data_IF_154311530405
#
_entry.id   IF_154311530405
#
_cell.length_a   1.000
_cell.length_b   1.000
_cell.length_c   1.000
_cell.angle_alpha   90.00
_cell.angle_beta   90.00
_cell.angle_gamma   90.00
#
_symmetry.space_group_name_H-M   'P 1'
#
loop_
_entity.id
_entity.type
_entity.pdbx_description
1 polymer ?
#
# COMPACT_ATOMS: atom_id res chain seq x y z
N UNK A 1 7.58 -14.68 8.25
CA UNK A 1 8.83 -13.99 7.41
C UNK A 1 9.14 -13.17 7.94
N UNK A 2 10.14 -12.46 8.26
CA UNK A 2 10.43 -11.53 8.30
C UNK A 2 11.69 -10.55 6.77
N UNK A 3 11.08 -9.07 7.22
CA UNK A 3 11.91 -8.73 5.98
C UNK A 3 13.37 -8.69 6.09
N UNK A 4 14.25 -8.87 5.09
CA UNK A 4 15.79 -9.55 4.53
C UNK A 4 15.87 -8.45 3.71
N UNK A 5 17.35 -8.48 3.61
CA UNK A 5 18.43 -7.05 3.12
C UNK A 5 18.00 -7.23 1.60
N UNK A 6 17.34 -8.22 0.70
CA UNK A 6 16.95 -8.36 -0.17
C UNK A 6 15.65 -7.75 -0.70
N UNK A 7 14.57 -7.13 0.61
CA UNK A 7 13.79 -6.77 0.46
C UNK A 7 13.95 -4.78 -0.07
N UNK A 8 14.79 -5.04 0.77
CA UNK A 8 15.25 -3.41 0.35
C UNK A 8 15.76 -3.20 -0.96
N UNK A 9 16.30 -4.02 -1.78
CA UNK A 9 17.03 -3.88 -3.55
C UNK A 9 16.37 -3.38 -4.41
N UNK A 10 16.57 -1.77 -4.58
CA UNK A 10 16.02 -1.47 -5.98
C UNK A 10 16.53 -2.31 -7.03
N UNK A 11 15.69 -3.03 -8.51
CA UNK A 11 16.40 -3.77 -9.34
C UNK A 11 15.77 -3.07 -10.63
N UNK A 12 16.53 -3.36 -11.75
CA UNK A 12 15.99 -3.20 -13.17
C UNK A 12 14.60 -3.55 -13.53
N UNK A 13 14.70 -5.16 -13.01
CA UNK A 13 13.46 -5.78 -13.39
C UNK A 13 12.47 -5.66 -12.57
N UNK A 14 12.19 -4.29 -11.64
CA UNK A 14 11.43 -3.53 -10.55
C UNK A 14 10.18 -3.25 -11.53
N UNK A 15 11.03 -2.37 -12.85
CA UNK A 15 10.61 -1.46 -13.87
C UNK A 15 10.49 -1.78 -14.69
N UNK A 16 9.88 -3.34 -15.16
CA UNK A 16 9.82 -3.85 -16.28
C UNK A 16 8.16 -3.95 -16.63
N UNK A 17 7.70 -2.72 -17.42
CA UNK A 17 6.76 -2.71 -17.75
C UNK A 17 5.70 -4.17 -18.70
N UNK A 18 6.65 -4.70 -19.24
CA UNK A 18 5.81 -6.31 -19.92
C UNK A 18 5.72 -6.87 -18.25
N UNK A 19 5.71 -6.87 -16.99
CA UNK A 19 5.06 -7.36 -16.34
C UNK A 19 4.11 -6.57 -15.51
N UNK A 20 2.88 -7.15 -15.64
CA UNK A 20 1.34 -7.03 -15.48
C UNK A 20 1.53 -6.71 -13.98
N UNK A 21 2.20 -7.25 -12.96
CA UNK A 21 2.39 -7.48 -11.58
C UNK A 21 3.12 -6.01 -11.14
N UNK A 22 4.43 -6.05 -11.74
CA UNK A 22 4.74 -4.50 -11.54
C UNK A 22 4.27 -3.14 -12.33
N UNK A 23 3.46 -3.00 -13.38
CA UNK A 23 2.25 -1.94 -13.93
C UNK A 23 1.38 -1.81 -12.44
N UNK A 24 0.86 -2.67 -12.20
CA UNK A 24 -0.25 -2.40 -11.09
C UNK A 24 0.21 -2.37 -10.06
N UNK A 25 1.59 -2.70 -9.58
CA UNK A 25 2.31 -2.35 -8.28
C UNK A 25 2.83 -0.65 -8.17
N UNK A 26 3.08 -0.23 -9.19
CA UNK A 26 3.71 1.10 -9.63
C UNK A 26 2.28 2.27 -9.99
N UNK A 27 1.21 1.75 -10.40
CA UNK A 27 0.00 2.35 -10.03
C UNK A 27 -0.23 2.50 -8.66
N UNK A 28 -0.42 1.24 -8.03
CA UNK A 28 -0.90 1.46 -6.77
C UNK A 28 -0.36 2.64 -5.90
N UNK A 29 1.09 2.57 -6.25
CA UNK A 29 1.89 3.64 -5.60
C UNK A 29 1.87 4.77 -5.48
N UNK A 30 1.64 5.00 -7.09
CA UNK A 30 1.78 6.36 -7.84
C UNK A 30 0.26 7.14 -7.34
N UNK A 31 -0.92 6.24 -6.88
CA UNK A 31 -2.35 7.12 -6.09
C UNK A 31 -2.20 7.54 -5.17
N UNK A 32 -1.23 7.01 -4.46
CA UNK A 32 -0.91 7.46 -3.28
C UNK A 32 -0.82 9.86 -3.23
N UNK A 33 -0.02 10.05 -4.06
CA UNK A 33 0.91 10.88 -4.00
C UNK A 33 -0.49 12.26 -4.33
N UNK A 34 -1.50 11.93 -5.03
CA UNK A 34 -2.29 12.87 -5.31
C UNK A 34 -2.98 13.27 -3.95
N UNK A 35 -3.49 11.88 -3.30
CA UNK A 35 -4.15 12.29 -1.57
C UNK A 35 -3.41 12.60 -1.03
N UNK A 36 -2.07 12.23 -1.11
CA UNK A 36 -0.94 13.05 0.06
C UNK A 36 -1.36 14.47 0.18
N UNK A 37 -0.79 14.85 -1.63
CA UNK A 37 -1.32 16.38 -1.63
C UNK A 37 -2.55 17.60 -1.35
N UNK A 38 -3.47 16.80 -1.60
CA UNK A 38 -4.83 16.81 -1.55
C UNK A 38 -4.76 16.99 0.37
N UNK A 39 -4.20 16.33 1.33
CA UNK A 39 -3.68 16.88 2.95
C UNK A 39 -3.57 17.93 2.78
N UNK A 40 -2.87 19.23 1.97
CA UNK A 40 -2.30 20.24 2.36
C UNK A 40 -2.64 21.34 1.28
N UNK A 41 -3.06 22.17 2.12
CA UNK A 41 -3.27 23.84 1.34
C UNK A 41 -3.08 24.57 2.04
N UNK A 42 -2.24 25.62 0.58
CA UNK A 42 -1.12 26.52 1.05
C UNK A 42 -0.06 26.40 2.31
N UNK A 43 0.58 25.53 2.10
CA UNK A 43 1.79 25.12 2.76
C UNK A 43 1.08 24.67 4.03
N UNK A 44 -0.07 24.75 4.63
CA UNK A 44 -1.10 24.01 5.97
C UNK A 44 -1.61 22.65 5.80
N UNK A 45 -2.03 21.82 6.89
CA UNK A 45 -3.52 21.07 6.43
C UNK A 45 -4.38 22.23 6.00
N UNK A 46 -5.44 20.95 5.26
CA UNK A 46 -6.47 21.43 4.28
C UNK A 46 -7.10 21.37 5.80
N UNK A 47 -8.31 22.43 5.84
CA UNK A 47 -9.12 22.35 7.18
C UNK A 47 -9.93 21.58 6.73
N UNK A 48 -10.56 21.18 5.52
CA UNK A 48 -11.56 20.11 5.10
C UNK A 48 -11.22 19.05 5.61
N UNK A 49 -9.88 18.58 5.11
CA UNK A 49 -9.33 17.41 5.49
C UNK A 49 -9.12 16.69 7.12
N UNK A 50 -8.84 17.78 7.78
CA UNK A 50 -8.71 18.03 9.31
C UNK A 50 -10.30 17.73 10.18
N UNK A 51 -11.38 18.09 9.27
CA UNK A 51 -12.42 17.92 9.69
C UNK A 51 -13.42 16.66 9.37
N UNK A 52 -12.81 15.86 8.18
CA UNK A 52 -13.00 14.95 7.92
C UNK A 52 -12.56 13.75 8.55
N UNK A 53 -11.57 13.68 9.31
CA UNK A 53 -10.70 13.13 10.02
C UNK A 53 -11.59 13.31 11.83
N UNK A 54 -11.78 14.26 11.78
CA UNK A 54 -12.29 14.55 13.29
C UNK A 54 -13.79 13.90 12.92
N UNK A 55 -14.72 14.02 12.20
CA UNK A 55 -15.78 13.29 11.66
C UNK A 55 -15.59 12.10 11.95
N UNK A 56 -14.46 11.40 11.17
CA UNK A 56 -14.53 9.93 11.00
C UNK A 56 -14.09 9.03 12.51
N UNK A 57 -13.89 10.13 13.48
CA UNK A 57 -13.39 9.88 15.04
C UNK A 57 -11.98 9.79 15.58
N UNK A 58 -11.05 10.38 14.59
CA UNK A 58 -9.88 10.08 14.57
C UNK A 58 -9.48 11.94 15.28
N UNK A 59 -8.64 11.35 16.41
CA UNK A 59 -8.47 12.56 17.79
C UNK A 59 -7.09 12.38 18.17
N UNK A 60 -6.49 13.29 18.19
CA UNK A 60 -6.31 14.20 17.83
C UNK A 60 -6.22 14.62 15.84
N UNK A 61 -7.33 15.04 15.01
CA UNK A 61 -7.35 14.98 13.67
C UNK A 61 -6.42 15.60 12.93
N UNK A 62 -5.41 16.94 13.45
CA UNK A 62 -4.55 16.78 12.41
C UNK A 62 -3.12 16.05 12.90
N UNK A 63 -2.81 15.05 14.15
CA UNK A 63 -1.82 14.15 13.87
C UNK A 63 -1.85 13.39 13.01
N UNK A 64 -3.90 12.71 13.38
CA UNK A 64 -3.58 11.20 12.46
C UNK A 64 -3.56 12.05 10.64
N UNK A 65 -3.90 13.03 10.32
CA UNK A 65 -3.74 13.33 9.13
C UNK A 65 -2.55 13.67 8.77
N UNK A 66 -1.38 14.07 9.97
CA UNK A 66 0.26 14.00 9.29
C UNK A 66 0.55 12.06 9.55
N UNK A 67 -0.01 11.63 10.27
CA UNK A 67 0.63 10.02 10.11
C UNK A 67 -0.09 9.11 8.88
N UNK A 68 -1.27 10.27 8.03
CA UNK A 68 -2.08 8.99 7.01
C UNK A 68 -1.09 9.92 5.84
N UNK A 69 -0.70 11.07 6.00
CA UNK A 69 0.47 11.72 4.92
C UNK A 69 1.70 10.81 5.12
N UNK A 70 2.02 10.42 6.00
CA UNK A 70 3.78 9.56 5.92
C UNK A 70 3.57 8.44 5.72
N UNK A 71 2.15 7.87 5.92
CA UNK A 71 2.22 5.97 5.79
C UNK A 71 1.92 6.40 4.21
N UNK A 72 1.13 7.14 3.72
CA UNK A 72 0.54 6.82 2.42
C UNK A 72 1.91 7.31 1.35
N UNK A 73 2.45 7.98 1.67
CA UNK A 73 4.15 8.59 1.26
C UNK A 73 4.75 7.47 0.83
N UNK A 74 5.37 7.18 2.42
CA UNK A 74 6.00 5.73 2.22
C UNK A 74 5.79 4.63 1.60
N UNK A 75 4.34 4.02 1.94
CA UNK A 75 3.72 3.14 1.20
C UNK A 75 4.11 2.86 -0.38
N UNK A 76 3.69 4.30 -0.95
CA UNK A 76 3.43 5.01 -2.40
C UNK A 76 4.98 5.27 -3.12
N UNK A 77 6.04 5.65 -2.34
CA UNK A 77 7.34 5.22 -2.86
C UNK A 77 8.14 3.98 -2.58
N UNK A 78 7.48 3.21 -1.61
CA UNK A 78 8.37 1.72 -1.39
C UNK A 78 7.43 0.73 -2.73
N UNK A 79 6.24 0.91 -3.15
CA UNK A 79 5.55 0.76 -4.18
C UNK A 79 5.98 0.99 -5.40
N UNK A 80 6.40 2.05 -5.93
CA UNK A 80 6.85 2.32 -7.23
C UNK A 80 8.56 1.47 -7.38
N UNK A 81 9.24 2.18 -6.01
CA UNK A 81 10.19 0.95 -6.25
C UNK A 81 10.42 -0.35 -6.00
N UNK A 82 9.79 -0.91 -5.57
CA UNK A 82 9.57 -2.13 -5.51
C UNK A 82 10.12 -2.44 -4.38
N UNK A 83 10.28 -1.73 -3.03
CA UNK A 83 10.93 -2.07 -1.60
C UNK A 83 10.06 -2.29 -1.01
N UNK A 84 10.24 -3.84 -0.16
CA UNK A 84 9.60 -4.40 0.93
C UNK A 84 8.07 -4.29 0.34
N UNK A 85 7.95 -5.08 -1.17
CA UNK A 85 6.54 -4.79 -1.85
C UNK A 85 5.24 -5.49 -1.45
N UNK A 86 5.27 -6.95 -0.81
CA UNK A 86 4.73 -7.84 -0.41
C UNK A 86 4.38 -6.61 1.16
N UNK A 87 4.75 -6.14 1.90
CA UNK A 87 4.85 -5.58 3.37
C UNK A 87 4.17 -4.03 2.84
N UNK A 88 4.23 -3.20 2.05
CA UNK A 88 4.04 -2.43 1.25
C UNK A 88 2.91 -2.14 0.74
N UNK A 89 2.30 -3.32 -0.14
CA UNK A 89 1.35 -3.52 -0.48
C UNK A 89 0.19 -4.29 0.26
N UNK A 90 0.48 -4.90 1.10
CA UNK A 90 -0.30 -4.62 2.43
C UNK A 90 -0.76 -3.57 3.35
N UNK A 91 0.36 -2.97 3.40
CA UNK A 91 0.18 -1.54 4.02
C UNK A 91 -1.08 -0.78 3.44
N UNK A 92 -1.12 -0.81 1.58
CA UNK A 92 -1.80 -0.11 0.76
C UNK A 92 -3.11 -0.31 1.04
N UNK A 93 -3.39 -1.52 1.18
CA UNK A 93 -4.36 -2.43 1.64
C UNK A 93 -5.15 -2.22 2.65
N UNK A 94 -4.35 -1.80 3.90
CA UNK A 94 -4.86 -1.65 5.40
C UNK A 94 -5.17 0.20 5.22
N UNK A 95 -4.45 0.97 4.80
CA UNK A 95 -4.83 2.14 4.71
C UNK A 95 -6.17 2.57 4.14
N UNK A 96 -6.45 1.94 2.84
CA UNK A 96 -7.48 1.89 1.73
C UNK A 96 -8.77 1.39 2.53
N UNK A 97 -8.86 0.48 3.60
CA UNK A 97 -9.56 -0.25 4.25
C UNK A 97 -10.05 0.96 5.42
N UNK A 98 -8.73 1.09 5.73
CA UNK A 98 -9.27 2.89 6.68
C UNK A 98 -10.05 3.73 6.05
N UNK A 99 -9.78 3.79 5.00
CA UNK A 99 -10.45 5.11 3.91
C UNK A 99 -11.66 4.32 3.54
N UNK A 100 -11.92 3.44 3.54
CA UNK A 100 -13.37 3.04 3.25
C UNK A 100 -14.67 2.91 4.69
N UNK A 101 -13.90 2.09 5.77
CA UNK A 101 -14.29 2.70 6.74
C UNK A 101 -14.63 3.94 7.21
N UNK A 102 -13.95 5.40 7.27
CA UNK A 102 -13.71 6.60 6.96
C UNK A 102 -15.04 7.63 6.43
N UNK A 103 -14.86 6.73 5.21
CA UNK A 103 -16.40 7.05 4.10
C UNK A 103 -17.54 6.76 4.68
N UNK A 104 -17.53 5.63 5.31
CA UNK A 104 -18.71 4.94 5.67
C UNK A 104 -19.23 5.61 6.85
N UNK A 105 -18.61 5.95 7.65
CA UNK A 105 -18.68 6.77 9.24
C UNK A 105 -19.12 8.36 8.69
N UNK A 106 -18.77 8.76 8.03
CA UNK A 106 -18.96 10.22 7.78
C UNK A 106 -19.95 11.05 6.79
N UNK A 107 -19.99 9.68 5.86
CA UNK A 107 -20.94 9.98 4.41
C UNK A 107 -21.69 8.89 4.33
N UNK A 108 -22.05 7.96 5.03
CA UNK A 108 -22.87 6.81 5.30
C UNK A 108 -22.65 5.94 3.95
N UNK A 109 -23.85 4.94 3.80
CA UNK A 109 -23.41 4.25 2.95
C UNK A 109 -23.28 4.89 1.25
N UNK A 110 -22.27 4.50 0.73
CA UNK A 110 -22.09 5.02 -0.87
C UNK A 110 -20.92 4.75 -1.77
N UNK A 111 -21.92 3.57 -2.87
CA UNK A 111 -20.93 2.88 -3.49
C UNK A 111 -20.09 3.87 -4.91
N UNK A 112 -21.11 3.90 -5.36
CA UNK A 112 -20.63 4.48 -6.85
C UNK A 112 -19.62 5.85 -6.41
N UNK A 113 -18.53 5.74 -7.10
CA UNK A 113 -17.43 7.07 -7.24
C UNK A 113 -17.91 8.09 -7.66
N UNK A 114 -19.14 8.48 -8.96
CA UNK A 114 -19.15 9.76 -9.05
C UNK A 114 -19.87 10.48 -8.55
N UNK A 115 -20.29 9.74 -7.19
CA UNK A 115 -21.42 10.66 -6.08
C UNK A 115 -20.45 10.54 -4.87
N UNK A 116 -19.26 9.98 -5.03
CA UNK A 116 -18.38 10.40 -3.71
C UNK A 116 -18.18 9.04 -2.91
N UNK A 117 -18.70 7.64 -3.60
CA UNK A 117 -18.35 7.05 -2.77
C UNK A 117 -17.47 5.81 -3.09
N UNK A 118 -17.28 4.68 -2.49
CA UNK A 118 -16.23 3.94 -1.90
C UNK A 118 -15.86 3.00 -2.49
N UNK A 119 -16.73 2.69 -4.12
CA UNK A 119 -16.17 1.72 -4.79
C UNK A 119 -14.59 1.61 -5.80
N UNK A 120 -14.29 2.58 -5.63
CA UNK A 120 -12.99 3.06 -6.16
C UNK A 120 -11.38 2.66 -4.67
N UNK A 121 -12.09 3.08 -4.07
CA UNK A 121 -10.88 2.65 -2.94
C UNK A 121 -10.89 1.29 -2.32
N UNK A 122 -11.96 0.13 -2.80
CA UNK A 122 -12.79 -0.92 -2.48
C UNK A 122 -11.54 -1.75 -3.57
N UNK A 123 -12.11 -1.54 -4.91
CA UNK A 123 -10.98 -2.02 -6.17
C UNK A 123 -9.62 -1.48 -5.54
N UNK A 124 -9.06 -0.56 -5.42
CA UNK A 124 -7.68 -0.07 -5.39
C UNK A 124 -7.25 -1.13 -4.21
N UNK A 125 -8.05 -1.34 -2.78
CA UNK A 125 -7.24 -2.41 -2.18
C UNK A 125 -7.70 -3.95 -2.15
N UNK A 126 -8.58 -3.77 -3.08
CA UNK A 126 -8.40 -6.19 -3.59
C UNK A 126 -7.06 -5.73 -4.77
N UNK A 127 -6.77 -5.00 -5.49
CA UNK A 127 -5.23 -4.57 -6.36
C UNK A 127 -4.28 -4.52 -5.59
N UNK A 128 -4.27 -4.15 -4.27
CA UNK A 128 -3.00 -3.90 -3.66
C UNK A 128 -2.90 -5.17 -3.12
N UNK A 129 -3.70 -5.85 -2.09
CA UNK A 129 -3.90 -7.07 -1.77
C UNK A 129 -3.47 -8.31 -2.64
N UNK A 130 -3.59 -8.05 -4.19
CA UNK A 130 -3.24 -9.03 -5.31
C UNK A 130 -2.18 -8.81 -5.40
N UNK A 131 -1.56 -7.78 -5.29
CA UNK A 131 -0.18 -7.54 -5.31
C UNK A 131 0.91 -7.97 -3.96
N UNK A 132 0.25 -7.62 -3.05
CA UNK A 132 0.90 -8.24 -1.96
C UNK A 132 1.08 -9.44 -1.83
N UNK A 133 -0.38 -10.66 -2.46
CA UNK A 133 -0.19 -12.16 -2.48
C UNK A 133 1.02 -12.58 -3.01
N UNK A 134 0.93 -12.18 -4.37
CA UNK A 134 2.03 -12.48 -5.44
C UNK A 134 3.28 -12.00 -5.03
N UNK A 135 3.51 -11.05 -4.65
CA UNK A 135 5.01 -10.67 -3.83
C UNK A 135 5.43 -12.13 -2.49
N UNK A 136 4.10 -12.13 -2.18
CA UNK A 136 4.96 -13.15 -0.81
C UNK A 136 4.76 -15.15 -1.78
N UNK A 137 4.27 -15.26 -2.81
CA UNK A 137 4.12 -16.52 -3.11
C UNK A 137 5.74 -16.37 -4.18
N UNK A 138 6.14 -15.43 -4.88
CA UNK A 138 7.62 -15.49 -5.39
C UNK A 138 8.40 -14.97 -4.53
N UNK A 139 8.40 -14.88 -2.90
CA UNK A 139 9.24 -15.25 -2.25
C UNK A 139 9.68 -16.33 -1.85
N UNK A 140 8.34 -17.36 -1.49
CA UNK A 140 8.07 -18.84 -0.91
C UNK A 140 9.16 -19.56 -1.98
N UNK A 141 9.09 -19.74 -3.42
CA UNK A 141 9.94 -20.01 -4.15
C UNK A 141 11.00 -19.11 -4.20
N UNK A 142 12.05 -18.68 -3.53
CA UNK A 142 12.90 -18.10 -3.89
C UNK A 142 13.40 -19.00 -2.83
N UNK A 143 13.44 -19.58 -1.86
CA UNK A 143 13.54 -19.81 -0.71
C UNK A 143 14.17 -21.06 -1.10
N UNK A 144 15.41 -21.73 -1.58
CA UNK A 144 15.58 -22.72 -1.53
C UNK A 144 15.10 -24.14 -0.49
N UNK A 145 14.71 -25.10 -0.56
CA UNK A 145 14.28 -25.35 0.86
C UNK A 145 15.87 -26.43 1.59
N UNK A 146 16.43 -25.52 2.25
CA UNK A 146 17.75 -25.76 3.33
C UNK A 146 17.91 -27.65 3.52
N UNK A 147 16.62 -28.52 3.62
CA UNK A 147 16.79 -29.82 3.98
C UNK A 147 17.02 -30.06 2.35
N UNK A 148 17.41 -29.88 1.11
CA UNK A 148 17.65 -30.73 -0.34
C UNK A 148 19.35 -30.10 -0.31
N UNK A 149 19.83 -29.28 0.31
CA UNK A 149 20.84 -29.49 1.01
C UNK A 149 22.17 -30.32 1.73
N UNK A 150 21.27 -30.23 2.83
CA UNK A 150 21.73 -30.75 3.88
C UNK A 150 21.74 -32.78 3.80
N UNK A 151 21.19 -33.18 2.86
CA UNK A 151 21.21 -34.45 1.92
C UNK A 151 22.12 -35.11 1.43
N UNK A 152 22.81 -34.26 0.20
CA UNK A 152 24.04 -34.74 -0.48
C UNK A 152 25.36 -34.07 0.01
N UNK A 153 25.50 -33.62 1.43
CA UNK A 153 26.72 -34.01 2.21
C UNK A 153 26.92 -34.97 2.97
N UNK A 154 25.97 -35.35 3.54
CA UNK A 154 25.90 -36.91 4.39
C UNK A 154 25.92 -38.31 3.78
N UNK A 155 25.94 -38.40 2.13
CA UNK A 155 26.02 -39.46 1.16
C UNK A 155 27.42 -39.61 0.31
N UNK A 156 28.33 -38.21 0.55
CA UNK A 156 29.69 -38.33 0.37
C UNK A 156 30.82 -38.54 1.21
#
# INVERSE_FOLDING_TARGET
>A
MWPTSEDFRIRASNFDLTDGLNILRIICGLFFFPHVLGKFAAGTLSAATVGFFSKAGFHPPEVWVYIAAVSETATGIALVLGICTRFAALGAFALLAIAVYSLQVVKGFGWTWNTGGYEYPVFWAIVSLSVAIEAWKAQLVRVPSSAAIGGLKAAA
#
